data_IF_481794461661
#
_entry.id   IF_481794461661
#
_cell.length_a   1.000
_cell.length_b   1.000
_cell.length_c   1.000
_cell.angle_alpha   90.00
_cell.angle_beta   90.00
_cell.angle_gamma   90.00
#
_symmetry.space_group_name_H-M   'P 1'
#
loop_
_entity.id
_entity.type
_entity.pdbx_description
1 polymer ?
#
# COMPACT_ATOMS: atom_id res chain seq x y z
N UNK A 1 17.09 3.52 -9.81
CA UNK A 1 15.58 3.88 -9.77
C UNK A 1 14.58 4.83 -8.48
N UNK A 2 14.00 5.84 -8.19
CA UNK A 2 14.01 5.95 -6.51
C UNK A 2 12.64 6.45 -6.53
N UNK A 3 12.23 7.10 -5.41
CA UNK A 3 10.28 7.25 -5.08
C UNK A 3 9.99 6.28 -4.71
N UNK A 4 8.28 6.80 -4.37
CA UNK A 4 7.32 6.14 -4.00
C UNK A 4 6.15 6.51 -5.02
N UNK A 5 5.47 5.25 -5.28
CA UNK A 5 4.14 5.36 -6.31
C UNK A 5 3.24 4.70 -5.47
N UNK A 6 2.03 5.48 -5.18
CA UNK A 6 0.38 5.09 -4.77
C UNK A 6 0.05 4.46 -6.00
N UNK A 7 -0.37 2.84 -5.73
CA UNK A 7 -2.11 2.65 -6.63
C UNK A 7 -3.01 2.54 -6.09
N UNK A 8 -3.86 3.51 -6.13
CA UNK A 8 -5.23 3.50 -6.07
C UNK A 8 -6.42 3.80 -7.14
N UNK A 9 -7.88 3.88 -6.50
CA UNK A 9 -9.19 3.83 -7.16
C UNK A 9 -9.69 4.86 -6.80
N UNK A 10 -10.87 5.16 -7.34
CA UNK A 10 -11.54 6.53 -7.07
C UNK A 10 -13.24 5.76 -7.46
N UNK A 11 -13.92 6.03 -6.57
CA UNK A 11 -15.41 5.97 -6.84
C UNK A 11 -15.64 6.70 -7.46
N UNK A 12 -17.57 6.92 -7.40
CA UNK A 12 -18.02 7.62 -8.02
C UNK A 12 -18.10 8.75 -7.35
N UNK A 13 -18.33 8.72 -6.51
CA UNK A 13 -18.29 9.93 -5.30
C UNK A 13 -17.18 10.27 -4.43
N UNK A 14 -16.35 9.95 -5.53
CA UNK A 14 -14.66 10.50 -5.19
C UNK A 14 -13.61 10.39 -4.30
N UNK A 15 -14.23 8.88 -2.67
CA UNK A 15 -13.78 8.47 -2.30
C UNK A 15 -12.41 7.75 -2.80
N UNK A 16 -11.55 7.59 -2.45
CA UNK A 16 -10.00 6.97 -2.73
C UNK A 16 -9.83 5.80 -2.19
N UNK A 17 -9.63 4.52 -2.61
CA UNK A 17 -8.87 3.55 -1.81
C UNK A 17 -7.50 3.40 -2.26
N UNK A 18 -7.02 3.11 -1.60
CA UNK A 18 -5.07 3.06 -2.02
C UNK A 18 -4.98 0.93 -1.93
N UNK A 19 -4.71 0.32 -2.95
CA UNK A 19 -4.33 -0.35 -3.13
C UNK A 19 -3.06 -1.22 -2.23
N UNK A 20 -2.09 -0.38 -3.13
CA UNK A 20 -0.92 -0.59 -2.56
C UNK A 20 -0.06 0.18 -2.84
N UNK A 21 1.20 0.61 -1.77
CA UNK A 21 2.21 1.64 -2.57
C UNK A 21 3.51 0.48 -2.48
N UNK A 22 4.30 0.79 -3.80
CA UNK A 22 5.48 0.62 -4.06
C UNK A 22 6.83 1.60 -4.00
N UNK A 23 7.71 1.10 -3.84
CA UNK A 23 8.86 1.88 -3.29
C UNK A 23 9.88 1.49 -4.74
N UNK A 24 11.39 1.70 -4.63
CA UNK A 24 11.95 1.56 -5.44
C UNK A 24 12.29 0.05 -5.07
N UNK A 25 12.55 -0.41 -6.60
CA UNK A 25 12.65 -1.96 -6.48
C UNK A 25 11.71 -2.83 -7.02
N UNK A 26 10.78 -2.04 -6.44
CA UNK A 26 9.07 -2.54 -6.98
C UNK A 26 8.97 -2.55 -7.76
N UNK A 27 7.96 -3.68 -8.85
CA UNK A 27 7.32 -3.69 -10.14
C UNK A 27 5.73 -3.46 -10.10
N UNK A 28 4.99 -2.36 -10.81
CA UNK A 28 3.70 -2.17 -11.28
C UNK A 28 3.24 -1.94 -12.45
N UNK A 29 1.79 -2.25 -12.26
CA UNK A 29 1.11 -2.09 -13.85
C UNK A 29 1.36 -3.52 -14.60
N UNK A 30 1.94 -4.31 -13.94
CA UNK A 30 1.94 -6.02 -14.72
C UNK A 30 0.63 -6.54 -15.15
N UNK A 31 -0.55 -6.14 -14.50
CA UNK A 31 -1.57 -6.97 -14.93
C UNK A 31 -2.03 -6.60 -16.28
N UNK A 32 -2.13 -5.29 -17.02
CA UNK A 32 -2.52 -4.80 -18.14
C UNK A 32 -1.17 -5.08 -19.18
N UNK A 33 -0.17 -5.68 -18.85
CA UNK A 33 1.10 -5.95 -19.71
C UNK A 33 1.00 -7.90 -19.98
N UNK A 34 0.31 -8.56 -18.84
CA UNK A 34 -0.18 -9.97 -19.25
C UNK A 34 -1.35 -10.11 -20.01
N UNK A 35 -2.34 -9.60 -19.62
CA UNK A 35 -3.95 -9.74 -19.96
C UNK A 35 -4.03 -9.19 -21.18
N UNK A 36 -3.61 -8.12 -21.15
CA UNK A 36 -3.91 -6.78 -22.49
C UNK A 36 -4.94 -5.99 -22.40
N UNK A 37 -5.76 -6.11 -21.08
CA UNK A 37 -6.80 -5.34 -20.80
C UNK A 37 -6.42 -3.82 -20.70
N UNK A 38 -7.23 -2.56 -20.19
CA UNK A 38 -6.85 -1.47 -19.64
C UNK A 38 -6.65 -1.33 -18.59
N UNK A 39 -6.10 -0.43 -17.79
CA UNK A 39 -5.11 -0.48 -16.15
C UNK A 39 -6.46 -0.29 -15.08
N UNK A 40 -5.88 -1.37 -14.12
CA UNK A 40 -7.10 -1.53 -13.66
C UNK A 40 -7.26 -0.53 -12.28
N UNK A 41 -6.41 0.51 -12.51
CA UNK A 41 -6.13 1.10 -11.19
C UNK A 41 -5.21 2.28 -11.49
N UNK A 42 -5.27 3.67 -10.92
CA UNK A 42 -4.03 5.07 -11.17
C UNK A 42 -3.29 4.82 -10.48
N UNK A 43 -1.89 4.90 -11.22
CA UNK A 43 -0.77 5.38 -10.58
C UNK A 43 -0.23 6.48 -9.97
N UNK A 44 -0.24 7.22 -8.61
CA UNK A 44 0.39 8.34 -8.30
C UNK A 44 1.63 8.79 -7.59
N UNK A 45 2.67 9.09 -8.67
CA UNK A 45 4.03 9.61 -7.52
C UNK A 45 3.48 10.28 -6.53
N UNK A 46 3.86 9.68 -5.10
CA UNK A 46 3.96 10.30 -4.14
C UNK A 46 5.32 11.21 -3.81
N UNK A 47 6.57 10.73 -4.15
CA UNK A 47 7.44 11.65 -3.75
C UNK A 47 7.48 11.87 -5.24
N UNK A 48 9.12 12.67 -5.90
CA UNK A 48 9.89 12.55 -7.24
C UNK A 48 10.55 10.89 -7.46
N UNK A 49 10.20 10.71 -8.39
CA UNK A 49 10.35 9.20 -8.84
C UNK A 49 10.44 9.04 -10.30
N UNK A 50 11.69 8.57 -10.04
CA UNK A 50 12.35 7.66 -11.58
C UNK A 50 12.15 6.45 -11.70
N UNK A 51 11.11 5.81 -12.86
CA UNK A 51 10.58 5.23 -13.53
C UNK A 51 11.37 4.28 -14.80
N UNK A 52 11.70 2.85 -14.56
CA UNK A 52 11.89 1.88 -15.67
C UNK A 52 10.74 1.40 -16.60
N UNK A 53 10.29 1.93 -17.24
CA UNK A 53 9.19 1.51 -18.15
C UNK A 53 9.47 0.27 -19.14
N UNK A 54 9.06 -1.02 -19.19
CA UNK A 54 8.86 -2.17 -20.01
C UNK A 54 7.51 -2.04 -20.92
N UNK A 55 7.56 -2.02 -22.04
CA UNK A 55 5.84 -1.95 -22.49
C UNK A 55 5.86 -3.40 -23.14
N UNK A 56 4.54 -3.62 -23.49
CA UNK A 56 3.57 -5.16 -23.29
C UNK A 56 4.62 -6.25 -24.81
N UNK A 57 5.09 -5.21 -25.61
CA UNK A 57 5.63 -5.74 -26.91
C UNK A 57 7.28 -6.51 -26.67
N UNK A 58 7.51 -5.42 -25.78
CA UNK A 58 9.11 -6.05 -25.23
C UNK A 58 8.95 -7.19 -24.13
N UNK A 59 8.16 -6.72 -23.37
CA UNK A 59 7.45 -7.79 -22.40
C UNK A 59 7.80 -9.48 -23.15
N UNK A 60 6.38 -9.38 -24.19
CA UNK A 60 6.55 -10.84 -24.52
C UNK A 60 7.30 -11.27 -25.66
N UNK A 61 8.51 -10.48 -25.74
CA UNK A 61 9.76 -11.12 -26.55
C UNK A 61 10.68 -11.37 -25.87
N UNK A 62 10.76 -10.70 -24.81
CA UNK A 62 11.72 -10.87 -23.15
C UNK A 62 11.40 -12.45 -23.21
N UNK A 63 10.27 -12.48 -22.36
CA UNK A 63 9.34 -13.82 -22.11
C UNK A 63 9.38 -14.93 -22.46
N UNK A 64 10.16 -14.85 -23.85
CA UNK A 64 9.92 -16.11 -24.89
C UNK A 64 11.37 -16.61 -24.53
N UNK A 65 11.49 -17.92 -23.82
CA UNK A 65 12.75 -18.22 -23.35
C UNK A 65 12.78 -18.51 -22.37
N UNK A 66 12.36 -17.28 -21.49
CA UNK A 66 13.20 -17.24 -20.29
C UNK A 66 11.96 -17.86 -19.43
N UNK A 67 11.86 -18.86 -19.32
CA UNK A 67 10.76 -19.64 -17.72
C UNK A 67 11.36 -18.50 -16.26
N UNK A 68 12.71 -18.78 -16.34
CA UNK A 68 12.86 -17.86 -14.58
C UNK A 68 11.40 -16.33 -14.61
N UNK A 69 11.85 -15.44 -15.69
CA UNK A 69 11.61 -14.41 -15.59
C UNK A 69 9.35 -14.81 -15.52
N UNK A 70 9.14 -15.14 -16.00
CA UNK A 70 7.50 -15.61 -15.58
C UNK A 70 6.83 -16.78 -14.44
N UNK A 71 8.38 -17.09 -13.95
CA UNK A 71 8.22 -17.52 -12.54
C UNK A 71 8.00 -16.59 -11.28
N UNK A 72 9.05 -15.53 -11.98
CA UNK A 72 9.47 -14.46 -10.65
C UNK A 72 8.22 -13.41 -10.98
N UNK A 73 7.35 -13.45 -12.24
CA UNK A 73 5.86 -13.11 -11.94
C UNK A 73 4.76 -13.32 -11.75
N UNK A 74 5.15 -14.88 -11.41
CA UNK A 74 3.85 -15.49 -11.28
C UNK A 74 3.87 -15.84 -9.32
N UNK A 75 5.14 -15.59 -9.18
CA UNK A 75 5.29 -15.58 -7.99
C UNK A 75 4.73 -14.00 -7.20
N UNK A 76 4.88 -13.18 -7.68
CA UNK A 76 4.49 -11.71 -7.92
C UNK A 76 3.04 -11.56 -7.25
N UNK A 77 2.53 -12.19 -8.55
CA UNK A 77 1.15 -11.99 -8.60
C UNK A 77 0.06 -12.90 -7.57
N UNK A 78 0.93 -14.06 -7.05
CA UNK A 78 0.47 -14.96 -6.03
C UNK A 78 0.23 -14.21 -4.98
N UNK A 79 2.17 -13.39 -4.56
CA UNK A 79 1.72 -12.58 -3.50
C UNK A 79 0.82 -11.44 -3.55
N UNK A 80 0.67 -10.63 -4.46
CA UNK A 80 -0.40 -9.66 -4.30
C UNK A 80 -2.33 -10.27 -4.26
N UNK A 81 -2.12 -11.47 -4.89
CA UNK A 81 -3.38 -12.40 -4.18
C UNK A 81 -3.55 -12.21 -3.16
N UNK A 82 -2.99 -12.58 -2.35
CA UNK A 82 -2.72 -12.76 -0.90
C UNK A 82 -3.23 -11.77 -0.50
N UNK A 83 -2.30 -10.28 -0.68
CA UNK A 83 -2.29 -9.52 0.13
C UNK A 83 -4.06 -9.01 -0.08
N UNK A 84 -4.45 -8.94 -1.44
CA UNK A 84 -5.48 -8.61 -2.12
C UNK A 84 -6.98 -9.69 -0.62
N UNK A 85 -6.62 -10.82 -0.84
CA UNK A 85 -7.36 -11.56 -0.25
C UNK A 85 -7.47 -11.18 1.45
N UNK A 86 -6.43 -11.34 2.04
CA UNK A 86 -6.38 -10.60 3.68
C UNK A 86 -7.04 -9.17 3.24
N UNK A 87 -6.97 -8.30 2.75
CA UNK A 87 -7.49 -6.88 3.22
C UNK A 87 -8.85 -7.07 2.38
N UNK A 88 -9.35 -7.78 1.88
CA UNK A 88 -10.84 -8.15 1.75
C UNK A 88 -11.54 -8.82 3.60
N UNK A 89 -10.63 -9.47 3.92
CA UNK A 89 -10.69 -10.48 5.13
C UNK A 89 -10.78 -9.48 5.96
N UNK A 90 -9.90 -8.18 6.35
CA UNK A 90 -9.77 -7.50 6.89
C UNK A 90 -11.20 -6.45 7.03
N UNK A 91 -11.63 -6.31 5.79
CA UNK A 91 -12.94 -5.07 5.41
C UNK A 91 -13.98 -6.36 6.27
N UNK A 92 -14.19 -7.46 5.91
CA UNK A 92 -15.14 -8.40 6.36
C UNK A 92 -15.45 -8.60 7.61
N UNK A 93 -13.63 -8.64 8.20
CA UNK A 93 -13.64 -9.67 10.25
C UNK A 93 -13.18 -8.41 10.88
N UNK A 94 -12.48 -7.39 10.66
CA UNK A 94 -12.01 -6.07 11.48
C UNK A 94 -12.79 -4.77 11.30
N UNK A 95 -13.21 -4.35 13.01
CA UNK A 95 -14.00 -2.85 12.52
C UNK A 95 -13.00 -1.67 12.13
N UNK A 96 -12.96 -0.91 11.92
CA UNK A 96 -12.53 0.50 11.29
C UNK A 96 -11.22 0.83 12.18
N UNK A 97 -11.50 0.86 13.70
CA UNK A 97 -10.34 0.83 14.66
C UNK A 97 -8.80 -0.30 14.50
N UNK A 98 -9.66 -1.42 14.64
CA UNK A 98 -8.69 -2.80 14.22
C UNK A 98 -7.78 -2.81 12.36
N UNK A 99 -8.60 -2.20 11.63
CA UNK A 99 -8.00 -1.92 10.57
C UNK A 99 -7.00 -0.59 10.68
N UNK A 100 -7.25 0.78 11.12
CA UNK A 100 -6.23 1.43 11.20
C UNK A 100 -4.94 0.74 11.92
N UNK A 101 -5.41 0.37 13.09
CA UNK A 101 -4.27 0.07 13.95
C UNK A 101 -3.18 -1.01 13.28
N UNK A 102 -3.54 -1.85 12.55
CA UNK A 102 -3.08 -3.14 11.45
C UNK A 102 -2.15 -2.04 10.52
N UNK A 103 -3.14 -1.07 9.95
CA UNK A 103 -2.24 -0.43 8.70
C UNK A 103 -1.03 0.69 9.14
N UNK A 104 -1.31 0.81 10.74
CA UNK A 104 -0.10 1.76 11.26
C UNK A 104 1.06 0.67 11.70
N UNK A 105 1.11 -0.39 11.85
CA UNK A 105 1.48 -1.89 12.28
C UNK A 105 2.13 -2.17 10.57
N UNK A 106 1.65 -2.34 9.81
CA UNK A 106 1.90 -2.09 8.53
C UNK A 106 3.22 -1.30 8.24
N UNK A 107 2.97 -0.19 8.17
CA UNK A 107 3.85 0.89 7.89
C UNK A 107 5.14 1.02 8.92
N UNK A 108 5.14 0.42 9.83
CA UNK A 108 6.63 -0.04 10.83
C UNK A 108 7.04 -0.96 10.90
N UNK A 109 6.46 -1.79 10.12
CA UNK A 109 7.44 -3.46 9.78
C UNK A 109 8.33 -2.91 8.75
N UNK A 110 8.24 -2.25 7.75
CA UNK A 110 10.26 -1.90 7.48
C UNK A 110 11.08 -0.91 7.80
N UNK A 111 10.73 -0.87 8.89
CA UNK A 111 11.47 0.34 9.94
C UNK A 111 12.13 -0.56 10.82
N UNK A 112 11.32 -1.73 10.94
CA UNK A 112 12.76 -2.60 11.80
C UNK A 112 12.56 -2.12 13.12
N UNK A 113 11.74 -2.96 14.06
CA UNK A 113 11.87 -3.23 15.44
C UNK A 113 13.20 -3.93 15.87
N UNK A 114 14.07 -4.42 15.12
CA UNK A 114 15.38 -4.50 15.50
C UNK A 114 16.40 -3.60 15.57
N UNK A 115 16.73 -3.03 16.98
CA UNK A 115 17.81 -2.23 17.60
C UNK A 115 17.05 -0.88 17.64
N UNK A 116 16.06 -0.36 17.92
CA UNK A 116 15.29 0.44 18.67
C UNK A 116 15.43 0.49 19.84
N UNK A 117 16.40 1.30 20.16
CA UNK A 117 16.89 1.78 22.22
C UNK A 117 15.51 2.63 22.51
N UNK A 118 14.70 3.18 21.67
CA UNK A 118 14.00 4.40 21.58
C UNK A 118 12.71 3.21 21.88
N UNK A 119 11.48 3.48 22.30
CA UNK A 119 10.39 2.94 22.36
C UNK A 119 9.09 3.39 21.73
N UNK A 120 9.61 4.49 20.38
CA UNK A 120 9.00 5.42 19.55
C UNK A 120 9.70 5.37 18.35
N UNK A 121 8.67 5.19 16.93
CA UNK A 121 9.01 5.29 15.40
C UNK A 121 7.81 6.74 15.53
N UNK A 122 8.39 7.05 14.55
CA UNK A 122 8.13 8.55 13.99
C UNK A 122 7.51 7.69 12.38
N UNK A 123 6.23 7.85 12.17
CA UNK A 123 5.46 7.83 10.59
C UNK A 123 4.76 9.19 10.44
N UNK A 124 5.35 9.14 9.54
CA UNK A 124 5.11 10.47 7.71
C UNK A 124 4.14 9.98 7.23
N UNK A 125 2.92 10.22 7.84
CA UNK A 125 1.71 9.48 7.25
C UNK A 125 0.35 10.09 7.50
N UNK A 126 -0.67 10.87 6.42
CA UNK A 126 -1.69 11.99 7.10
C UNK A 126 -3.20 11.20 7.68
N UNK A 127 -3.59 11.18 8.03
CA UNK A 127 -4.88 10.76 8.92
C UNK A 127 -5.49 10.43 7.38
N UNK A 128 -5.36 11.27 6.45
CA UNK A 128 -6.44 11.03 4.87
C UNK A 128 -5.75 9.70 4.60
N UNK A 129 -4.71 9.66 4.29
CA UNK A 129 -3.98 8.18 3.86
C UNK A 129 -4.15 6.89 4.69
N UNK A 130 -3.81 7.20 5.95
CA UNK A 130 -4.39 6.08 7.00
C UNK A 130 -6.11 5.52 6.64
N UNK A 131 -7.05 6.73 6.84
CA UNK A 131 -8.09 6.51 6.51
C UNK A 131 -8.35 5.77 4.86
N UNK A 132 -7.96 6.03 3.72
CA UNK A 132 -8.05 5.51 2.79
C UNK A 132 -7.17 4.00 2.87
N UNK A 133 -5.75 3.53 3.71
CA UNK A 133 -5.52 2.43 3.61
C UNK A 133 -7.08 1.39 4.34
N UNK A 134 -7.33 2.08 5.46
CA UNK A 134 -7.85 1.26 6.31
C UNK A 134 -9.53 1.42 5.54
N UNK A 135 -9.61 1.85 4.57
CA UNK A 135 -11.04 2.28 4.21
C UNK A 135 -12.21 3.40 4.46
N UNK A 136 -11.55 4.09 5.85
CA UNK A 136 -12.22 4.84 6.49
C UNK A 136 -12.07 6.41 5.94
N UNK A 137 -12.99 7.35 6.70
CA UNK A 137 -12.43 8.88 6.36
C UNK A 137 -11.80 9.64 7.58
N UNK A 138 -11.65 10.75 7.09
CA UNK A 138 -10.24 11.10 7.98
C UNK A 138 -10.69 11.67 8.83
N UNK A 139 -12.00 12.09 9.01
CA UNK A 139 -12.95 12.23 10.71
C UNK A 139 -13.09 11.23 11.25
N UNK A 140 -13.08 9.96 10.46
CA UNK A 140 -13.30 8.69 11.65
C UNK A 140 -11.71 8.30 12.34
N UNK A 141 -10.81 8.40 11.23
CA UNK A 141 -9.30 7.77 11.84
C UNK A 141 -8.75 9.19 13.28
N UNK A 142 -9.68 10.06 12.47
CA UNK A 142 -9.07 11.24 13.79
C UNK A 142 -10.01 11.11 14.88
N UNK A 143 -11.47 10.36 14.89
CA UNK A 143 -12.06 10.33 16.21
C UNK A 143 -11.33 9.16 16.91
N UNK A 144 -10.86 7.94 16.25
CA UNK A 144 -9.73 6.78 17.03
C UNK A 144 -8.70 6.84 17.27
N UNK A 145 -8.23 8.07 17.07
CA UNK A 145 -6.97 8.85 17.68
C UNK A 145 -7.60 9.35 18.74
N UNK A 146 -8.54 10.53 19.03
CA UNK A 146 -8.97 10.90 20.20
C UNK A 146 -9.42 9.95 20.96
N UNK A 147 -9.71 9.02 20.73
CA UNK A 147 -10.04 7.84 21.39
C UNK A 147 -9.28 7.08 22.00
N UNK A 148 -7.95 6.78 21.70
CA UNK A 148 -6.94 6.20 22.12
C UNK A 148 -5.97 7.10 23.35
N UNK A 149 -6.17 8.22 23.02
CA UNK A 149 -5.81 9.47 23.70
C UNK A 149 -6.46 9.37 24.97
N UNK A 150 -7.57 9.11 24.93
CA UNK A 150 -8.78 9.38 26.02
C UNK A 150 -8.39 7.60 26.70
N UNK A 151 -7.99 7.13 26.24
CA UNK A 151 -7.88 5.51 26.97
C UNK A 151 -6.45 5.41 27.80
N UNK A 152 -5.69 6.84 27.20
CA UNK A 152 -4.08 6.42 28.12
C UNK A 152 -2.99 5.84 27.05
N UNK A 153 -3.48 5.18 26.34
CA UNK A 153 -2.58 4.54 25.05
C UNK A 153 -1.49 5.66 24.63
N UNK A 154 -0.67 5.12 24.54
CA UNK A 154 0.42 6.16 24.27
C UNK A 154 0.85 5.80 22.44
N UNK A 155 -0.01 7.54 22.00
CA UNK A 155 0.20 7.83 20.49
C UNK A 155 0.69 8.91 20.41
N UNK A 156 1.59 9.24 21.89
CA UNK A 156 2.25 10.74 21.50
C UNK A 156 3.76 10.65 20.46
N UNK A 157 3.16 9.17 19.75
CA UNK A 157 4.25 8.68 19.04
C UNK A 157 4.13 9.44 17.09
N UNK A 158 3.06 9.66 16.97
CA UNK A 158 2.53 9.77 15.90
C UNK A 158 2.23 11.64 15.59
N UNK A 159 3.00 11.93 14.88
CA UNK A 159 3.03 13.02 14.43
C UNK A 159 3.12 12.61 12.51
N UNK A 160 1.36 12.78 12.78
CA UNK A 160 0.18 12.74 11.71
C UNK A 160 0.04 14.11 11.27
N UNK A 161 0.64 14.08 10.28
CA UNK A 161 0.27 16.06 9.23
C UNK A 161 -1.47 15.75 8.68
#
# INVERSE_FOLDING_TARGET
MRGSVKISSLSVGGKEIVFATFNAGDIFGEIAVLDGEERSADATAMTECELLVLNRRDFCRSSRGHADLCMILLRTLCRRLRQTTEQVEDVMFLDLESRVAKGLLQLVAPVGLRGLHSPSVELHVSQRELGNMAGGSRESVNKIFQNWYRRGQPYSIWRVF
#
